data_IF_320982677276
#
_entry.id   IF_320982677276
#
_cell.length_a   1.000
_cell.length_b   1.000
_cell.length_c   1.000
_cell.angle_alpha   90.00
_cell.angle_beta   90.00
_cell.angle_gamma   90.00
#
_symmetry.space_group_name_H-M   'P 1'
#
loop_
_entity.id
_entity.type
_entity.pdbx_description
1 polymer ?
#
# COMPACT_ATOMS: atom_id res chain seq x y z
N UNK A 1 -5.31 15.16 -0.76
CA UNK A 1 -5.32 14.30 -2.46
C UNK A 1 -5.72 13.25 -1.85
N UNK A 2 -7.20 12.74 -1.73
CA UNK A 2 -7.68 11.52 -1.58
C UNK A 2 -6.83 10.36 -3.50
N UNK A 3 -6.30 10.02 -3.84
CA UNK A 3 -6.32 9.40 -5.00
C UNK A 3 -7.31 8.62 -5.12
N UNK A 4 -8.00 8.44 -6.14
CA UNK A 4 -9.27 7.27 -6.84
C UNK A 4 -8.75 6.16 -6.79
N UNK A 5 -9.09 5.23 -5.73
CA UNK A 5 -9.02 4.28 -6.10
C UNK A 5 -10.33 3.01 -6.33
N UNK A 6 -10.48 1.78 -6.91
CA UNK A 6 -11.43 1.07 -6.87
C UNK A 6 -11.22 -0.47 -6.78
N UNK A 7 -12.58 -0.48 -6.24
CA UNK A 7 -12.55 -1.80 -5.55
C UNK A 7 -12.98 -2.78 -6.61
N UNK A 8 -12.45 -4.30 -6.81
CA UNK A 8 -13.34 -5.42 -7.58
C UNK A 8 -13.40 -6.43 -7.34
N UNK A 9 -13.68 -7.31 -6.60
CA UNK A 9 -14.46 -8.48 -5.95
C UNK A 9 -13.03 -8.61 -4.68
N UNK A 10 -11.88 -9.10 -4.67
CA UNK A 10 -11.16 -8.99 -4.29
C UNK A 10 -9.88 -8.07 -4.19
N UNK A 11 -9.76 -7.51 -5.23
CA UNK A 11 -8.87 -6.83 -5.60
C UNK A 11 -8.89 -4.99 -5.43
N UNK A 12 -8.24 -4.14 -5.11
CA UNK A 12 -8.07 -2.62 -5.23
C UNK A 12 -7.03 -2.22 -6.26
N UNK A 13 -7.76 -1.37 -7.40
CA UNK A 13 -6.99 -0.52 -8.33
C UNK A 13 -6.91 0.63 -8.11
N UNK A 14 -5.39 1.12 -8.02
CA UNK A 14 -4.98 2.59 -7.93
C UNK A 14 -4.31 3.08 -8.63
N UNK A 15 -4.10 4.17 -9.26
CA UNK A 15 -3.25 4.41 -10.62
C UNK A 15 -2.71 3.31 -11.94
N UNK A 16 -3.73 2.79 -12.19
CA UNK A 16 -3.91 1.76 -13.05
C UNK A 16 -2.67 0.02 -12.33
N UNK A 17 -2.39 0.15 -11.22
CA UNK A 17 -1.77 -1.12 -10.29
C UNK A 17 -3.29 -1.82 -9.84
N UNK A 18 -3.31 -3.47 -9.66
CA UNK A 18 -3.64 -4.00 -9.34
C UNK A 18 -3.16 -4.76 -8.05
N UNK A 19 -4.23 -4.85 -6.72
CA UNK A 19 -3.62 -4.77 -5.83
C UNK A 19 -4.31 -5.93 -5.47
N UNK A 20 -4.41 -7.67 -4.97
CA UNK A 20 -4.88 -8.06 -3.59
C UNK A 20 -4.36 -7.79 -2.42
N UNK A 21 -5.05 -8.21 -1.23
CA UNK A 21 -5.28 -8.04 0.14
C UNK A 21 -3.26 -8.68 0.30
N UNK A 22 -3.01 -9.67 -0.41
CA UNK A 22 -1.84 -10.28 0.26
C UNK A 22 -0.71 -9.66 -0.43
N UNK A 23 -0.86 -9.35 -1.37
CA UNK A 23 -0.15 -8.06 -1.92
C UNK A 23 -0.03 -7.19 -2.02
N UNK A 24 -0.34 -6.29 -1.34
CA UNK A 24 -0.35 -5.20 -0.20
C UNK A 24 0.61 -5.51 0.85
N UNK A 25 -0.04 -6.53 1.78
CA UNK A 25 0.58 -6.88 3.01
C UNK A 25 2.63 -7.66 2.71
N UNK A 26 2.49 -8.12 1.75
CA UNK A 26 4.02 -8.21 1.32
C UNK A 26 4.80 -6.88 0.74
N UNK A 27 3.95 -5.85 -0.02
CA UNK A 27 4.54 -4.72 -0.05
C UNK A 27 5.30 -3.92 0.81
N UNK A 28 3.74 -3.76 1.43
CA UNK A 28 3.83 -2.95 2.91
C UNK A 28 5.54 -3.40 4.22
N UNK A 29 5.62 -4.84 3.66
CA UNK A 29 6.54 -5.67 4.35
C UNK A 29 8.11 -5.15 4.01
N UNK A 30 8.22 -5.21 2.81
CA UNK A 30 9.01 -5.20 1.54
C UNK A 30 9.69 -3.55 1.75
N UNK A 31 9.06 -2.76 1.89
CA UNK A 31 8.93 -1.02 2.15
C UNK A 31 9.60 -0.85 3.78
N UNK A 32 8.77 -1.56 4.89
CA UNK A 32 9.29 -1.85 6.24
C UNK A 32 10.89 -2.30 6.49
N UNK A 33 10.98 -3.10 5.48
CA UNK A 33 12.60 -3.32 5.96
C UNK A 33 13.53 -2.86 5.22
N UNK A 34 13.13 -2.03 4.32
CA UNK A 34 14.18 -0.59 3.35
C UNK A 34 14.56 0.44 4.13
N UNK A 35 13.03 0.53 5.12
CA UNK A 35 13.30 1.67 6.22
C UNK A 35 14.15 1.43 7.54
N UNK A 36 14.01 -0.13 7.53
CA UNK A 36 14.62 -0.39 8.86
C UNK A 36 16.04 -0.60 8.56
N UNK A 37 16.31 -1.23 7.22
CA UNK A 37 17.69 -1.00 6.71
C UNK A 37 18.21 0.10 6.70
N UNK A 38 17.57 1.35 6.79
CA UNK A 38 18.63 2.55 6.39
C UNK A 38 18.36 3.33 5.03
N UNK A 39 16.92 3.40 4.50
CA UNK A 39 17.07 4.18 3.44
C UNK A 39 17.31 5.43 3.37
N UNK A 40 18.38 6.01 2.31
CA UNK A 40 18.53 7.61 2.47
C UNK A 40 17.71 8.79 2.53
N UNK A 41 17.74 9.60 3.82
CA UNK A 41 16.53 10.42 4.02
C UNK A 41 15.48 11.11 3.25
N UNK A 42 15.80 11.17 2.13
CA UNK A 42 15.41 11.80 0.98
C UNK A 42 14.13 10.49 0.36
N UNK A 43 14.28 9.34 0.58
CA UNK A 43 13.50 8.11 0.33
C UNK A 43 12.71 7.43 1.72
N UNK A 44 13.35 7.97 2.88
CA UNK A 44 11.99 7.50 4.13
C UNK A 44 11.14 8.00 4.38
N UNK A 45 10.87 9.23 3.85
CA UNK A 45 9.77 10.10 3.93
C UNK A 45 8.66 9.48 2.56
N UNK A 46 9.40 9.10 1.50
CA UNK A 46 8.38 8.61 0.66
C UNK A 46 8.11 6.94 1.24
N UNK A 47 9.10 6.11 1.17
CA UNK A 47 8.52 4.68 1.70
C UNK A 47 7.79 4.94 3.27
N UNK A 48 7.36 5.78 4.18
CA UNK A 48 6.33 5.89 5.14
C UNK A 48 5.67 6.35 4.52
N UNK A 49 4.98 7.59 3.55
CA UNK A 49 4.02 7.55 2.58
C UNK A 49 3.23 6.08 1.63
N UNK A 50 4.02 5.69 1.51
CA UNK A 50 3.85 4.51 0.45
C UNK A 50 3.02 3.21 1.59
N UNK A 51 3.70 2.78 2.99
CA UNK A 51 3.33 2.24 3.69
C UNK A 51 1.84 2.58 4.25
N UNK A 52 1.62 3.87 4.20
CA UNK A 52 0.63 4.37 5.14
C UNK A 52 -0.47 4.72 3.85
N UNK A 53 -0.10 4.61 2.50
CA UNK A 53 -0.91 4.14 1.10
C UNK A 53 -1.41 2.74 1.36
N UNK A 54 -0.37 1.72 1.18
CA UNK A 54 -1.21 -0.05 0.97
C UNK A 54 -1.60 -0.03 2.22
N UNK A 55 -1.38 0.58 3.23
CA UNK A 55 -2.30 0.08 4.47
C UNK A 55 -3.85 0.72 4.73
N UNK A 56 -3.93 1.88 3.91
CA UNK A 56 -5.30 2.55 3.39
C UNK A 56 -5.89 1.50 2.07
N UNK A 57 -5.84 0.82 1.49
CA UNK A 57 -5.79 0.45 0.18
C UNK A 57 -5.85 -1.12 0.93
N UNK A 58 -5.82 -1.50 1.70
CA UNK A 58 -5.44 -2.89 2.27
C UNK A 58 -6.76 -2.99 3.72
N UNK A 59 -7.09 -1.43 4.11
CA UNK A 59 -8.03 -1.40 5.44
C UNK A 59 -9.60 -1.42 4.46
N UNK A 60 -9.12 -0.32 2.97
CA UNK A 60 -10.81 -0.77 1.77
C UNK A 60 -10.86 -1.83 1.42
N UNK A 61 -9.85 -2.61 1.15
CA UNK A 61 -10.55 -3.99 0.89
C UNK A 61 -11.43 -4.80 1.93
N UNK A 62 -10.36 -4.44 2.84
CA UNK A 62 -11.61 -5.29 4.14
C UNK A 62 -12.56 -4.59 4.97
N UNK A 63 -13.07 -3.42 4.68
CA UNK A 63 -13.89 -3.07 4.25
C UNK A 63 -15.03 -3.48 3.50
N UNK A 64 -14.96 -3.58 2.56
CA UNK A 64 -15.47 -3.83 1.57
C UNK A 64 -15.93 -5.75 1.46
N UNK A 65 -15.22 -6.54 2.57
CA UNK A 65 -15.13 -7.52 3.01
C UNK A 65 -14.76 -8.80 1.72
N UNK A 66 -13.61 -8.40 0.89
CA UNK A 66 -12.87 -8.83 0.51
C UNK A 66 -11.75 -9.52 1.40
#
# INVERSE_FOLDING_TARGET
MSIPFQISGDRITEGGEFFAAEELHEAIWLVSIELRNGLPKRERNAAKHQIVRYQALLDALREAGA
#
